data_IF_269165395994
#
_entry.id   IF_269165395994
#
_cell.length_a   1.000
_cell.length_b   1.000
_cell.length_c   1.000
_cell.angle_alpha   90.00
_cell.angle_beta   90.00
_cell.angle_gamma   90.00
#
_symmetry.space_group_name_H-M   'P 1'
#
loop_
_entity.id
_entity.type
_entity.pdbx_description
1 polymer ?
#
# COMPACT_ATOMS: atom_id res chain seq x y z
N UNK A 1 13.34 14.90 -13.14
CA UNK A 1 13.70 15.24 -11.55
C UNK A 1 14.27 13.39 -10.89
N UNK A 2 15.49 14.18 -10.56
CA UNK A 2 15.84 12.67 -9.94
C UNK A 2 15.78 13.31 -8.08
N UNK A 3 14.69 12.45 -7.59
CA UNK A 3 14.64 12.60 -6.02
C UNK A 3 13.71 13.57 -5.44
N UNK A 4 12.65 13.23 -6.33
CA UNK A 4 11.25 13.70 -6.08
C UNK A 4 10.37 12.82 -5.46
N UNK A 5 9.61 13.27 -4.20
CA UNK A 5 9.14 12.44 -2.94
C UNK A 5 7.40 12.62 -3.20
N UNK A 6 6.81 11.95 -3.28
CA UNK A 6 5.17 12.11 -3.30
C UNK A 6 4.10 11.40 -2.23
N UNK A 7 3.53 11.57 -1.86
CA UNK A 7 2.66 11.12 -0.92
C UNK A 7 0.77 10.59 -1.02
N UNK A 8 0.74 9.56 -1.20
CA UNK A 8 -0.89 9.40 -1.57
C UNK A 8 -1.65 9.01 -0.16
N UNK A 9 -2.29 10.37 0.34
CA UNK A 9 -3.39 10.27 1.05
C UNK A 9 -4.94 9.44 0.89
N UNK A 10 -5.55 8.20 1.53
CA UNK A 10 -6.54 7.71 1.35
C UNK A 10 -6.98 6.79 2.11
N UNK A 11 -7.92 6.29 2.41
CA UNK A 11 -8.59 4.86 2.92
C UNK A 11 -8.11 4.20 2.75
N UNK A 12 -8.20 2.76 2.95
CA UNK A 12 -8.05 1.25 3.14
C UNK A 12 -8.48 1.04 1.50
N UNK A 13 -7.91 0.94 0.32
CA UNK A 13 -8.55 0.01 -1.16
C UNK A 13 -9.05 1.37 -2.11
N UNK A 14 -8.46 2.43 -1.28
CA UNK A 14 -8.64 3.76 -2.29
C UNK A 14 -7.38 3.65 -3.38
N UNK A 15 -7.01 3.12 -3.48
CA UNK A 15 -5.40 2.63 -4.34
C UNK A 15 -4.33 3.12 -4.07
N UNK A 16 -3.56 3.40 -2.60
CA UNK A 16 -2.65 4.20 -1.84
C UNK A 16 -1.47 2.48 -2.78
N UNK A 17 -1.76 1.70 -1.90
CA UNK A 17 -1.01 0.47 -2.72
C UNK A 17 -0.25 0.33 -3.87
N UNK A 18 -1.25 0.54 -4.56
CA UNK A 18 -1.45 -0.28 -6.10
C UNK A 18 -0.36 1.26 -6.76
N UNK A 19 -0.82 2.28 -6.45
CA UNK A 19 -0.37 3.68 -6.95
C UNK A 19 1.25 3.95 -6.43
N UNK A 20 1.44 3.68 -5.23
CA UNK A 20 3.01 3.93 -4.46
C UNK A 20 3.86 2.68 -5.66
N UNK A 21 3.43 1.55 -5.36
CA UNK A 21 4.44 0.35 -6.14
C UNK A 21 4.30 0.63 -7.65
N UNK A 22 4.67 2.06 -8.29
CA UNK A 22 5.22 2.32 -9.12
C UNK A 22 6.72 1.62 -9.82
N UNK A 23 6.66 0.57 -10.44
CA UNK A 23 7.82 0.00 -11.56
C UNK A 23 8.92 1.17 -11.74
N UNK A 24 8.80 2.33 -11.72
CA UNK A 24 10.05 4.15 -11.97
C UNK A 24 10.13 4.61 -11.06
N UNK A 25 9.07 4.24 -9.86
CA UNK A 25 9.59 4.71 -8.55
C UNK A 25 10.06 3.69 -7.32
N UNK A 26 10.75 4.42 -6.06
CA UNK A 26 11.38 3.70 -5.23
C UNK A 26 10.37 3.60 -4.35
N UNK A 27 9.85 2.83 -3.49
CA UNK A 27 8.67 2.88 -2.22
C UNK A 27 9.48 2.77 -0.87
N UNK A 28 8.84 3.99 -0.67
CA UNK A 28 9.50 3.92 0.90
C UNK A 28 8.52 3.25 1.76
N UNK A 29 7.30 3.44 1.74
CA UNK A 29 6.61 2.39 2.39
C UNK A 29 4.79 2.84 1.81
N UNK A 30 3.90 1.66 2.13
CA UNK A 30 2.68 1.60 1.62
C UNK A 30 1.23 2.72 2.55
N UNK A 31 1.59 2.61 3.50
CA UNK A 31 0.05 2.90 4.46
C UNK A 31 0.77 4.16 5.44
N UNK A 32 1.65 4.05 6.85
CA UNK A 32 1.86 4.67 7.66
C UNK A 32 3.48 5.61 6.84
N UNK A 33 2.91 6.89 7.53
CA UNK A 33 4.06 7.87 6.97
C UNK A 33 4.51 8.73 7.97
N UNK A 34 5.41 9.07 8.84
CA UNK A 34 6.14 10.40 9.48
C UNK A 34 6.01 11.63 9.08
N UNK A 35 6.08 12.56 8.92
CA UNK A 35 7.07 13.75 8.25
C UNK A 35 7.76 15.01 9.45
N UNK A 36 9.16 14.74 9.23
CA UNK A 36 9.47 15.69 10.02
C UNK A 36 10.70 16.45 9.34
N UNK A 37 11.41 17.21 10.34
CA UNK A 37 12.74 18.84 9.51
C UNK A 37 13.13 17.78 8.48
N UNK A 38 13.64 16.70 8.96
CA UNK A 38 14.17 15.86 7.58
C UNK A 38 14.17 15.07 6.39
N UNK A 39 12.67 14.93 6.45
CA UNK A 39 11.69 14.27 5.33
C UNK A 39 10.84 13.36 5.50
N UNK A 40 10.12 12.26 4.80
CA UNK A 40 9.13 11.78 5.24
C UNK A 40 9.70 9.95 5.40
N UNK A 41 9.39 9.48 6.38
CA UNK A 41 9.41 8.22 6.62
C UNK A 41 8.90 7.46 6.81
N UNK A 42 8.35 5.89 6.91
CA UNK A 42 8.44 5.14 6.99
C UNK A 42 8.26 4.28 8.52
N UNK A 43 6.98 4.35 9.20
CA UNK A 43 6.86 3.52 11.03
C UNK A 43 6.85 1.81 10.13
N UNK A 44 6.46 1.55 9.00
CA UNK A 44 6.40 -0.09 9.15
C UNK A 44 8.00 -0.63 8.42
N UNK A 45 7.56 -1.73 9.03
CA UNK A 45 9.15 -2.99 7.84
C UNK A 45 8.34 -3.95 6.80
N UNK A 46 7.41 -3.70 6.61
CA UNK A 46 6.58 -4.36 5.29
C UNK A 46 5.76 -3.93 4.63
N UNK A 47 4.55 -4.21 4.26
CA UNK A 47 2.99 -4.05 3.88
C UNK A 47 2.06 -4.74 4.13
N UNK A 48 0.87 -4.17 4.24
CA UNK A 48 -0.35 -4.75 4.26
C UNK A 48 -1.55 -4.39 3.22
N UNK A 49 -0.97 -4.85 1.98
CA UNK A 49 -1.68 -5.20 0.60
C UNK A 49 -2.82 -5.76 0.66
N UNK A 50 -4.05 -5.62 0.34
CA UNK A 50 -5.30 -6.02 0.01
C UNK A 50 -5.43 -6.76 -1.40
N UNK A 51 -5.99 -8.37 -1.62
CA UNK A 51 -5.56 -8.86 -2.34
C UNK A 51 -6.67 -8.99 -3.30
N UNK A 52 -7.33 -8.81 -2.81
CA UNK A 52 -9.34 -8.83 -3.94
C UNK A 52 -8.50 -8.66 -5.54
N UNK A 53 -9.15 -9.17 -6.46
CA UNK A 53 -8.96 -9.31 -7.82
C UNK A 53 -7.35 -9.26 -8.42
N UNK A 54 -6.56 -9.01 -7.18
CA UNK A 54 -5.06 -9.00 -7.53
C UNK A 54 -4.32 -10.12 -9.08
N UNK A 55 -3.87 -9.49 -9.60
CA UNK A 55 -3.25 -10.16 -11.23
C UNK A 55 -2.09 -10.20 -10.78
N UNK A 56 -1.41 -11.02 -11.70
CA UNK A 56 0.22 -10.55 -12.17
C UNK A 56 0.39 -9.57 -12.93
N UNK A 57 -0.33 -8.87 -13.76
CA UNK A 57 -0.70 -8.63 -14.97
C UNK A 57 -0.84 -6.83 -14.16
N UNK A 58 -1.50 -6.36 -13.51
CA UNK A 58 -1.94 -5.19 -12.98
C UNK A 58 -1.12 -4.89 -11.93
N UNK A 59 -0.36 -5.76 -10.71
CA UNK A 59 0.11 -5.42 -10.04
C UNK A 59 1.25 -6.52 -9.47
N UNK A 60 2.36 -6.61 -10.86
CA UNK A 60 2.75 -7.68 -10.85
C UNK A 60 4.18 -7.70 -9.56
N UNK A 61 4.50 -6.28 -9.12
CA UNK A 61 5.30 -6.51 -7.68
C UNK A 61 4.85 -6.60 -6.76
N UNK A 62 3.70 -6.71 -6.09
CA UNK A 62 2.48 -7.18 -5.40
C UNK A 62 2.20 -8.36 -4.86
N UNK A 63 2.29 -9.24 -6.48
CA UNK A 63 1.91 -10.54 -7.03
C UNK A 63 3.42 -11.17 -6.79
N UNK A 64 4.24 -10.53 -7.08
CA UNK A 64 5.77 -11.61 -6.87
C UNK A 64 6.13 -11.21 -5.43
N UNK A 65 5.62 -10.05 -4.56
CA UNK A 65 5.99 -10.30 -3.26
C UNK A 65 5.36 -11.51 -2.53
N UNK A 66 4.40 -11.64 -3.15
CA UNK A 66 3.79 -12.91 -2.17
C UNK A 66 4.54 -13.97 -2.70
N UNK A 67 5.21 -14.26 -1.42
CA UNK A 67 6.67 -16.11 -1.41
C UNK A 67 6.37 -16.41 0.07
N UNK A 68 7.35 -17.57 -0.31
CA UNK A 68 7.22 -17.46 1.70
C UNK A 68 8.13 -16.34 2.22
N UNK A 69 7.75 -16.43 3.33
CA UNK A 69 8.15 -15.63 4.56
C UNK A 69 6.81 -14.05 4.32
N UNK A 70 5.81 -13.94 3.68
CA UNK A 70 4.38 -13.37 3.22
C UNK A 70 3.64 -14.78 4.02
N UNK A 71 2.45 -13.68 4.40
CA UNK A 71 1.24 -14.42 5.16
C UNK A 71 -0.10 -13.83 4.73
N UNK A 72 -0.56 -14.92 3.80
CA UNK A 72 -2.08 -14.74 3.32
C UNK A 72 -3.08 -14.72 4.37
N UNK A 73 -4.19 -13.66 4.36
CA UNK A 73 -5.27 -13.86 5.10
C UNK A 73 -6.45 -13.49 4.71
N UNK A 74 -7.24 -14.73 5.21
CA UNK A 74 -8.56 -14.97 4.47
C UNK A 74 -8.64 -14.86 2.98
N UNK A 75 -8.11 -15.22 2.11
CA UNK A 75 -7.83 -16.54 0.92
C UNK A 75 -8.48 -16.92 0.90
N UNK A 76 -8.84 -17.98 -0.27
CA UNK A 76 -9.47 -18.94 -0.90
C UNK A 76 -7.87 -19.58 -1.40
N UNK A 77 -7.52 -20.91 -1.03
CA UNK A 77 -6.72 -21.61 -1.39
C UNK A 77 -7.79 -22.82 -2.23
N UNK A 78 -7.55 -22.99 -3.38
CA UNK A 78 -7.71 -24.26 -4.27
C UNK A 78 -7.24 -25.58 -3.91
N UNK A 79 -7.83 -26.12 -4.42
CA UNK A 79 -7.56 -28.04 -4.27
C UNK A 79 -5.96 -28.33 -4.79
N UNK A 80 -5.50 -27.56 -5.57
CA UNK A 80 -4.20 -27.57 -6.62
C UNK A 80 -3.52 -26.47 -5.69
N UNK A 81 -3.35 -25.91 -4.65
CA UNK A 81 -2.93 -25.35 -3.86
C UNK A 81 -2.67 -23.77 -3.98
N UNK A 82 -3.31 -23.42 -5.67
CA UNK A 82 -3.34 -21.96 -5.83
C UNK A 82 -4.25 -21.15 -5.41
N UNK A 83 -4.21 -20.04 -5.32
CA UNK A 83 -5.15 -18.81 -4.68
C UNK A 83 -5.72 -18.37 -5.68
N UNK A 84 -7.65 -18.25 -5.46
CA UNK A 84 -8.17 -17.49 -5.99
C UNK A 84 -8.31 -16.07 -5.18
N UNK A 85 -7.69 -14.81 -5.75
CA UNK A 85 -7.78 -13.91 -5.74
C UNK A 85 -9.20 -12.99 -5.85
N UNK A 86 -9.61 -13.57 -6.91
CA UNK A 86 -11.25 -13.66 -7.08
C UNK A 86 -12.50 -13.74 -6.31
N UNK A 87 -12.33 -14.41 -5.55
CA UNK A 87 -13.35 -15.45 -4.26
C UNK A 87 -13.27 -14.44 -2.95
N UNK A 88 -14.57 -13.99 -3.17
CA UNK A 88 -14.78 -12.66 -1.81
C UNK A 88 -15.92 -13.99 -1.07
N UNK A 89 -15.91 -15.06 -1.01
CA UNK A 89 -16.86 -15.53 -0.15
C UNK A 89 -16.58 -15.25 1.66
N UNK A 90 -15.44 -15.42 1.80
CA UNK A 90 -15.25 -15.28 3.25
C UNK A 90 -15.34 -13.30 3.39
N UNK A 91 -14.51 -12.99 2.52
CA UNK A 91 -14.85 -11.45 2.80
C UNK A 91 -14.18 -10.58 1.41
N UNK A 92 -14.91 -9.36 1.15
CA UNK A 92 -13.92 -8.56 -0.05
C UNK A 92 -12.47 -8.11 0.85
N UNK A 93 -12.33 -7.90 1.85
CA UNK A 93 -10.96 -7.69 2.59
C UNK A 93 -9.50 -8.70 2.68
N UNK A 94 -9.50 -9.48 1.85
CA UNK A 94 -8.72 -10.24 1.88
C UNK A 94 -7.25 -9.66 1.48
N UNK A 95 -6.21 -10.25 2.48
CA UNK A 95 -4.69 -9.21 2.51
C UNK A 95 -3.74 -10.35 2.46
N UNK A 96 -2.88 -9.40 2.63
CA UNK A 96 -1.20 -10.62 2.08
C UNK A 96 -0.33 -9.25 3.44
N UNK A 97 0.32 -9.62 4.25
CA UNK A 97 1.50 -9.15 4.71
C UNK A 97 2.87 -9.71 4.00
N UNK A 98 3.55 -8.68 3.98
CA UNK A 98 5.21 -9.35 3.43
C UNK A 98 6.12 -8.07 3.99
N UNK A 99 7.01 -8.70 4.37
CA UNK A 99 8.29 -7.80 4.13
C UNK A 99 8.51 -6.72 3.25
N UNK A 100 9.39 -5.33 3.81
CA UNK A 100 8.74 -4.45 2.49
C UNK A 100 10.22 -4.72 1.38
N UNK A 101 11.52 -5.44 1.42
CA UNK A 101 12.39 -6.34 0.69
C UNK A 101 11.55 -7.09 0.21
N UNK A 102 10.57 -7.58 0.08
CA UNK A 102 9.80 -8.64 -0.97
C UNK A 102 9.87 -7.99 -1.79
N UNK A 103 9.46 -6.44 -2.05
CA UNK A 103 9.46 -5.38 -3.68
C UNK A 103 10.95 -5.05 -3.83
N UNK A 104 10.81 -5.48 -4.86
CA UNK A 104 12.44 -4.88 -5.39
C UNK A 104 12.92 -3.59 -5.76
N UNK A 105 12.12 -2.38 -6.10
CA UNK A 105 12.46 -1.00 -6.23
C UNK A 105 11.70 -0.51 -4.78
N UNK A 106 12.58 -0.47 -3.51
CA UNK A 106 12.44 0.40 -1.93
C UNK A 106 13.68 1.02 -1.84
N UNK A 107 13.33 2.29 -1.00
CA UNK A 107 14.23 2.72 -0.40
C UNK A 107 15.02 2.02 0.48
N UNK A 108 16.38 2.18 0.32
CA UNK A 108 17.35 1.47 1.35
C UNK A 108 18.24 2.33 1.33
N UNK A 109 19.20 2.08 2.52
CA UNK A 109 18.88 1.19 3.86
C UNK A 109 18.12 1.25 4.82
N UNK A 110 17.61 2.72 4.62
CA UNK A 110 16.65 2.73 5.78
C UNK A 110 15.10 3.78 4.93
N UNK A 111 13.86 3.41 5.52
CA UNK A 111 12.59 3.47 4.38
C UNK A 111 12.39 5.30 4.71
N UNK A 112 13.20 6.22 4.11
CA UNK A 112 12.99 7.31 4.36
C UNK A 112 13.61 8.43 2.95
N UNK A 113 13.11 9.62 2.96
CA UNK A 113 13.74 10.02 1.54
C UNK A 113 12.74 11.67 2.14
N UNK A 114 13.73 12.66 1.25
CA UNK A 114 13.35 14.00 1.40
C UNK A 114 11.77 14.04 1.55
N UNK A 115 11.35 16.10 1.41
CA UNK A 115 10.24 16.22 1.23
C UNK A 115 9.37 16.09 0.59
N UNK A 116 8.14 15.49 0.78
CA UNK A 116 7.28 15.74 -0.80
C UNK A 116 6.90 16.84 -0.86
N UNK A 117 7.05 16.99 -2.66
CA UNK A 117 6.64 18.46 -3.46
C UNK A 117 5.30 18.56 -3.44
N UNK A 118 5.14 19.45 -4.02
CA UNK A 118 3.61 19.40 -4.17
C UNK A 118 2.85 18.92 -5.74
N UNK A 119 2.35 17.65 -5.91
CA UNK A 119 1.66 17.32 -6.59
C UNK A 119 0.78 16.98 -6.45
N UNK A 120 -0.29 17.14 -7.22
CA UNK A 120 -2.06 16.45 -7.39
C UNK A 120 -2.07 15.41 -8.28
N UNK A 121 -2.00 14.16 -7.75
CA UNK A 121 -2.08 13.38 -8.65
C UNK A 121 -3.52 12.85 -7.93
N UNK A 122 -4.78 12.81 -8.77
CA UNK A 122 -5.98 11.94 -8.76
C UNK A 122 -6.22 10.49 -8.97
N UNK A 123 -6.62 10.17 -7.86
CA UNK A 123 -7.23 8.46 -8.57
C UNK A 123 -8.33 7.94 -7.60
N UNK A 124 -9.72 8.18 -7.69
CA UNK A 124 -10.77 7.50 -7.04
C UNK A 124 -12.08 7.13 -8.73
N UNK A 125 -12.11 5.83 -8.84
CA UNK A 125 -13.35 5.46 -10.24
C UNK A 125 -14.46 4.60 -8.80
N UNK A 126 -15.28 5.27 -8.43
CA UNK A 126 -16.66 5.36 -7.59
C UNK A 126 -16.40 4.69 -6.58
N UNK A 127 -16.04 5.85 -5.67
CA UNK A 127 -16.61 5.03 -4.00
C UNK A 127 -17.75 5.61 -3.35
N UNK A 128 -18.38 4.78 -2.32
CA UNK A 128 -19.47 5.40 -1.08
C UNK A 128 -18.78 6.37 -0.66
N UNK A 129 -19.34 7.55 -0.73
CA UNK A 129 -19.11 9.11 -0.09
C UNK A 129 -19.22 9.08 1.30
N UNK A 130 -17.94 8.77 2.02
CA UNK A 130 -17.43 9.26 3.29
C UNK A 130 -16.59 10.85 3.63
N UNK A 131 -17.16 11.49 4.54
CA UNK A 131 -16.09 12.01 5.12
C UNK A 131 -15.14 11.58 6.71
N UNK A 132 -13.74 11.25 6.43
CA UNK A 132 -13.13 10.74 7.16
C UNK A 132 -12.16 12.10 6.87
N UNK A 133 -11.74 12.79 8.52
CA UNK A 133 -10.83 13.48 8.68
C UNK A 133 -9.56 13.02 8.73
N UNK A 134 -8.53 13.82 7.82
CA UNK A 134 -7.02 13.63 7.51
C UNK A 134 -7.59 12.13 6.47
N UNK A 135 -7.81 11.36 5.72
CA UNK A 135 -8.15 10.51 5.34
C UNK A 135 -8.05 8.86 6.36
N UNK A 136 -8.06 9.37 7.53
CA UNK A 136 -7.69 8.34 8.89
C UNK A 136 -8.32 8.15 10.06
N UNK A 137 -9.34 9.15 10.18
CA UNK A 137 -10.18 9.45 11.42
C UNK A 137 -10.29 8.48 12.60
N UNK A 138 -10.46 6.93 11.98
CA UNK A 138 -10.31 5.82 13.12
C UNK A 138 -9.09 5.71 13.71
N UNK A 139 -8.17 6.59 13.19
CA UNK A 139 -6.51 6.46 13.95
C UNK A 139 -6.20 8.21 14.58
N UNK A 140 -6.55 8.71 14.61
CA UNK A 140 -6.67 9.88 15.08
C UNK A 140 -6.78 9.99 16.52
N UNK A 141 -5.63 10.14 17.20
CA UNK A 141 -5.97 10.80 18.68
C UNK A 141 -5.67 11.72 19.09
N UNK A 142 -5.69 12.23 18.08
CA UNK A 142 -5.71 14.12 18.36
C UNK A 142 -6.84 14.66 17.72
N UNK A 143 -7.76 15.89 17.90
CA UNK A 143 -9.20 16.21 17.29
C UNK A 143 -8.64 17.03 15.70
N UNK A 144 -9.31 16.82 14.28
CA UNK A 144 -8.76 17.01 13.22
C UNK A 144 -9.30 18.86 13.44
N UNK A 145 -8.48 19.81 13.36
CA UNK A 145 -8.81 21.23 13.61
C UNK A 145 -9.40 21.50 12.11
#
# INVERSE_FOLDING_TARGET
>A
MKNDVALFFGLSGTGKTTLSTDSKRFLIGDDEHGWDEHGIFNFEGGCYAKTINLSKIKEPDIYRAIKKNALLENVVVLSDKTVDFKDNSKTENTRVSYPIYHIKNIVQPISSAGHAISGTERGIINPEPTFSSCFGEAFLSLYPT
#
